data_IF_023873088946
#
_entry.id   IF_023873088946
#
_cell.length_a   1.000
_cell.length_b   1.000
_cell.length_c   1.000
_cell.angle_alpha   90.00
_cell.angle_beta   90.00
_cell.angle_gamma   90.00
#
_symmetry.space_group_name_H-M   'P 1'
#
loop_
_entity.id
_entity.type
_entity.pdbx_description
1 polymer ?
#
# COMPACT_ATOMS: atom_id res chain seq x y z
N UNK A 1 13.63 -11.96 10.27
CA UNK A 1 13.42 -10.79 10.98
C UNK A 1 12.10 -10.03 10.52
N UNK A 2 10.96 -9.92 11.39
CA UNK A 2 9.73 -9.49 10.92
C UNK A 2 9.88 -8.22 10.09
N UNK A 3 8.80 -7.67 8.99
CA UNK A 3 9.23 -6.53 8.45
C UNK A 3 8.68 -5.77 9.50
N UNK A 4 8.55 -4.87 9.94
CA UNK A 4 8.03 -3.96 10.80
C UNK A 4 7.66 -2.63 10.08
N UNK A 5 5.84 -1.87 10.36
CA UNK A 5 5.99 -1.11 9.64
C UNK A 5 6.39 0.35 10.36
N UNK A 6 6.89 0.93 9.47
CA UNK A 6 7.79 2.59 9.11
C UNK A 6 8.91 2.03 9.96
N UNK A 7 9.58 0.87 10.11
CA UNK A 7 10.89 -0.55 10.36
C UNK A 7 10.54 0.27 12.21
N UNK A 8 9.91 0.57 12.71
CA UNK A 8 9.47 0.68 13.82
C UNK A 8 9.97 2.25 14.45
N UNK A 9 9.91 3.02 13.22
CA UNK A 9 10.42 4.44 13.58
C UNK A 9 9.08 5.20 13.18
N UNK A 10 8.64 6.10 14.89
CA UNK A 10 7.33 7.05 14.68
C UNK A 10 8.02 7.91 13.62
N UNK A 11 8.75 8.19 13.58
CA UNK A 11 9.79 9.81 13.21
C UNK A 11 9.72 9.47 11.59
N UNK A 12 9.96 8.47 10.79
CA UNK A 12 10.00 8.05 9.95
C UNK A 12 8.48 8.01 8.77
N UNK A 13 7.35 7.20 10.02
CA UNK A 13 6.05 7.53 9.57
C UNK A 13 5.53 8.66 9.61
N UNK A 14 5.98 9.83 11.04
CA UNK A 14 4.91 10.84 10.62
C UNK A 14 5.92 11.92 9.27
N UNK A 15 6.94 11.99 9.05
CA UNK A 15 7.65 12.44 7.72
C UNK A 15 7.07 11.66 6.51
N UNK A 16 6.48 10.54 6.11
CA UNK A 16 6.22 9.69 5.01
C UNK A 16 4.59 10.27 4.94
N UNK A 17 4.16 10.39 6.20
CA UNK A 17 2.52 10.93 6.14
C UNK A 17 2.58 12.25 5.66
N UNK A 18 3.14 13.04 6.19
CA UNK A 18 3.23 14.30 5.73
C UNK A 18 3.46 15.04 4.46
N UNK A 19 4.49 13.82 3.66
CA UNK A 19 4.91 13.80 2.59
C UNK A 19 4.07 13.58 1.68
N UNK A 20 3.02 12.59 1.86
CA UNK A 20 1.87 12.15 1.19
C UNK A 20 0.76 12.94 1.14
N UNK A 21 0.33 13.81 2.12
CA UNK A 21 -0.63 14.67 2.47
C UNK A 21 0.28 15.88 1.39
N UNK A 22 1.81 16.35 1.63
CA UNK A 22 2.10 17.33 0.80
C UNK A 22 1.99 16.64 -1.10
N UNK A 23 1.88 15.62 -1.55
CA UNK A 23 1.88 15.10 -2.90
C UNK A 23 0.64 15.33 -3.06
N UNK A 24 -0.74 14.96 -2.04
CA UNK A 24 -2.19 15.17 -2.13
C UNK A 24 -2.56 17.09 -2.30
N UNK A 25 -2.00 17.90 -1.17
CA UNK A 25 -2.33 19.20 -1.55
C UNK A 25 -1.67 19.55 -2.59
N UNK A 26 -0.85 19.15 -3.36
CA UNK A 26 -0.14 19.71 -4.75
C UNK A 26 -0.99 19.05 -6.08
N UNK A 27 -1.99 18.34 -5.81
CA UNK A 27 -2.96 17.89 -6.95
C UNK A 27 -1.77 16.59 -7.95
N UNK A 28 -0.82 15.72 -6.93
CA UNK A 28 0.26 15.07 -7.64
C UNK A 28 -0.44 13.41 -7.85
N UNK A 29 -1.53 13.80 -6.86
CA UNK A 29 -1.81 11.68 -7.03
C UNK A 29 -2.95 11.51 -7.84
N UNK A 30 -2.03 10.79 -8.60
CA UNK A 30 -2.72 10.34 -10.06
C UNK A 30 -2.83 8.56 -10.31
N UNK A 31 -4.06 8.44 -10.75
CA UNK A 31 -4.40 7.39 -10.96
C UNK A 31 -4.15 6.76 -12.54
N UNK A 32 -3.23 5.61 -12.73
CA UNK A 32 -2.86 4.96 -13.89
C UNK A 32 -1.21 5.60 -14.29
N UNK A 33 -0.53 6.48 -12.98
CA UNK A 33 0.51 6.90 -13.39
C UNK A 33 1.77 5.86 -12.64
N UNK A 34 2.67 6.17 -13.32
CA UNK A 34 4.01 5.18 -12.19
C UNK A 34 4.98 6.34 -11.97
N UNK A 35 4.51 7.54 -11.95
CA UNK A 35 5.75 8.21 -11.58
C UNK A 35 6.31 9.27 -12.43
N UNK A 36 6.29 10.30 -13.03
CA UNK A 36 7.28 11.28 -13.78
C UNK A 36 6.51 12.88 -13.73
N UNK A 37 7.36 13.87 -14.32
CA UNK A 37 7.56 14.93 -14.07
C UNK A 37 8.86 15.09 -13.07
N UNK A 38 9.14 16.51 -12.54
CA UNK A 38 9.51 16.79 -11.69
C UNK A 38 9.53 17.76 -10.85
N UNK A 39 9.62 18.21 -9.39
CA UNK A 39 9.13 19.25 -8.38
C UNK A 39 8.07 19.08 -8.65
N UNK A 40 7.62 20.47 -8.73
CA UNK A 40 5.76 20.64 -8.68
C UNK A 40 4.94 19.83 -9.76
N UNK A 41 5.71 19.75 -10.73
CA UNK A 41 4.74 19.09 -11.72
C UNK A 41 5.47 17.59 -11.92
N UNK A 42 5.22 17.05 -10.67
CA UNK A 42 5.36 15.57 -10.35
C UNK A 42 3.76 15.03 -10.26
N UNK A 43 3.58 13.78 -10.55
CA UNK A 43 2.28 13.17 -10.88
C UNK A 43 2.73 11.69 -10.48
N UNK A 44 2.53 10.93 -9.70
CA UNK A 44 2.16 9.36 -9.85
C UNK A 44 1.39 9.07 -8.64
N UNK A 45 1.04 7.39 -9.33
CA UNK A 45 0.09 6.82 -8.41
C UNK A 45 0.24 6.95 -6.78
N UNK A 46 -0.47 6.18 -5.68
CA UNK A 46 0.18 5.73 -4.60
C UNK A 46 1.33 5.38 -4.40
N UNK A 47 1.77 4.70 -5.34
CA UNK A 47 3.18 3.67 -5.14
C UNK A 47 4.23 4.55 -5.54
N UNK A 48 4.20 5.25 -6.66
CA UNK A 48 4.99 6.37 -7.23
C UNK A 48 5.46 7.53 -5.97
N UNK A 49 3.98 7.97 -5.92
CA UNK A 49 3.93 9.08 -4.81
C UNK A 49 4.83 8.21 -3.36
N UNK A 50 4.67 7.47 -2.71
CA UNK A 50 5.37 6.69 -1.56
C UNK A 50 6.73 7.19 -1.58
N UNK A 51 7.25 6.31 -2.72
CA UNK A 51 8.51 6.36 -3.09
C UNK A 51 9.18 7.64 -3.52
N UNK A 52 8.29 8.47 -4.37
CA UNK A 52 8.92 9.94 -4.17
C UNK A 52 9.29 10.42 -2.70
N UNK A 53 8.24 10.07 -1.97
CA UNK A 53 8.53 10.79 -0.80
C UNK A 53 9.53 9.98 0.32
N UNK A 54 9.75 8.66 0.02
CA UNK A 54 11.16 8.56 0.46
C UNK A 54 12.40 9.33 -0.14
N UNK A 55 12.69 9.46 -1.75
CA UNK A 55 13.28 9.87 -2.28
C UNK A 55 14.06 11.62 -2.00
N UNK A 56 12.25 12.54 -0.91
CA UNK A 56 12.78 13.55 -0.77
C UNK A 56 13.19 13.39 0.98
N UNK A 57 12.82 12.41 1.54
CA UNK A 57 13.19 12.51 2.74
C UNK A 57 14.74 12.12 3.30
N UNK A 58 15.16 11.17 2.28
CA UNK A 58 16.32 10.43 2.90
C UNK A 58 17.62 11.26 1.47
N UNK A 59 16.58 12.37 0.65
CA UNK A 59 17.56 12.70 -0.24
C UNK A 59 18.58 12.17 -1.36
N UNK A 60 18.15 10.88 -1.59
CA UNK A 60 18.31 10.21 -2.40
C UNK A 60 16.60 9.77 -3.74
N UNK A 61 17.74 9.44 -4.90
CA UNK A 61 16.52 8.58 -6.25
C UNK A 61 16.40 7.64 -6.54
N UNK A 62 15.44 7.34 -6.41
CA UNK A 62 14.80 5.87 -6.30
C UNK A 62 14.13 5.36 -7.44
N UNK A 63 13.54 4.57 -7.96
CA UNK A 63 12.82 3.83 -9.36
C UNK A 63 11.53 4.37 -8.83
N UNK A 64 10.68 5.39 -9.29
CA UNK A 64 9.55 5.61 -8.67
C UNK A 64 8.23 4.25 -8.56
N UNK A 65 8.37 3.81 -9.55
CA UNK A 65 7.18 2.26 -9.51
C UNK A 65 7.76 1.25 -9.25
N UNK A 66 7.87 0.96 -7.75
CA UNK A 66 8.70 -0.31 -7.22
C UNK A 66 7.62 -0.38 -6.18
N UNK A 67 6.91 -1.72 -5.79
CA UNK A 67 6.56 -2.47 -4.82
C UNK A 67 7.42 -2.60 -3.97
N UNK A 68 8.26 -3.39 -4.36
CA UNK A 68 9.14 -3.79 -3.63
C UNK A 68 10.42 -2.75 -2.09
N UNK A 69 9.98 -1.48 -3.43
CA UNK A 69 10.57 -0.32 -2.12
C UNK A 69 10.14 0.03 -1.11
N UNK A 70 8.51 -0.36 -0.78
CA UNK A 70 8.18 -0.14 -0.42
C UNK A 70 8.35 -0.80 1.69
N UNK A 71 8.66 -1.74 1.21
CA UNK A 71 9.09 -3.18 2.37
C UNK A 71 10.57 -2.39 2.73
N UNK A 72 11.28 -1.95 1.71
CA UNK A 72 12.42 -1.85 2.14
C UNK A 72 13.02 -0.56 2.87
N UNK A 73 11.86 0.49 2.44
CA UNK A 73 11.71 2.03 2.53
C UNK A 73 11.35 2.18 3.90
N UNK A 74 9.85 2.13 3.92
CA UNK A 74 8.89 2.09 4.74
C UNK A 74 8.53 0.93 5.61
N UNK A 75 8.93 -0.17 5.45
CA UNK A 75 8.85 -1.66 5.94
C UNK A 75 6.92 -1.45 5.64
N UNK A 76 6.45 -1.43 4.82
CA UNK A 76 4.81 -1.77 4.47
C UNK A 76 5.22 -3.50 3.11
N UNK A 77 5.19 -4.44 3.89
CA UNK A 77 5.36 -5.48 2.82
C UNK A 77 4.65 -5.49 1.60
N UNK A 78 5.27 -6.13 0.41
CA UNK A 78 5.24 -5.69 -1.04
C UNK A 78 3.88 -6.17 -0.95
N UNK A 79 3.48 -7.57 -0.80
CA UNK A 79 1.97 -7.49 -0.95
C UNK A 79 0.57 -6.79 -0.67
N UNK A 80 0.94 -5.91 0.20
CA UNK A 80 0.09 -5.36 1.11
C UNK A 80 0.30 -3.76 -0.07
N UNK A 81 1.14 -3.42 -0.40
CA UNK A 81 1.95 -2.24 -1.85
C UNK A 81 0.70 -2.56 -3.21
N UNK A 82 0.57 -4.02 -3.00
CA UNK A 82 0.01 -4.37 -4.93
C UNK A 82 -1.40 -4.56 -4.08
N UNK A 83 -2.15 -4.51 -2.77
CA UNK A 83 -3.02 -4.29 -2.14
C UNK A 83 -3.85 -2.96 -2.11
N UNK A 84 -2.89 -1.93 -1.62
CA UNK A 84 -3.04 -0.91 -1.88
C UNK A 84 -3.05 0.12 -3.10
N UNK A 85 -2.47 -0.51 -4.12
CA UNK A 85 -2.57 0.34 -5.43
C UNK A 85 -3.95 -0.52 -6.08
N UNK A 86 -4.17 -1.70 -5.89
CA UNK A 86 -5.56 -2.41 -6.72
C UNK A 86 -6.53 -1.85 -6.05
N UNK A 87 -6.64 -1.06 -4.52
CA UNK A 87 -7.76 -0.57 -3.54
C UNK A 87 -7.89 0.96 -4.83
N UNK A 88 -6.55 2.01 -4.39
CA UNK A 88 -6.40 2.49 -5.38
C UNK A 88 -6.63 3.38 -6.67
N UNK A 89 -6.41 1.82 -7.47
CA UNK A 89 -6.78 2.13 -9.39
C UNK A 89 -8.27 2.12 -9.41
N UNK A 90 -8.94 0.75 -8.14
CA UNK A 90 -10.51 0.84 -8.55
C UNK A 90 -11.39 1.98 -8.21
N UNK A 91 -10.64 3.06 -7.05
CA UNK A 91 -11.74 3.81 -6.40
C UNK A 91 -11.92 4.76 -7.60
N UNK A 92 -13.08 5.56 -7.02
CA UNK A 92 -13.53 7.36 -7.31
C UNK A 92 -12.68 7.96 -7.33
N UNK A 93 -12.21 8.46 -8.81
CA UNK A 93 -11.44 9.75 -8.51
C UNK A 93 -11.39 11.19 -7.63
N UNK A 94 -12.64 11.24 -6.91
CA UNK A 94 -12.75 12.03 -5.67
C UNK A 94 -12.38 11.29 -4.40
N UNK A 95 -12.75 10.11 -4.35
CA UNK A 95 -11.95 9.05 -3.37
C UNK A 95 -10.74 8.80 -3.38
N UNK A 96 -9.62 8.34 -4.60
CA UNK A 96 -8.47 8.14 -5.18
C UNK A 96 -7.49 8.57 -4.52
N UNK A 97 -7.78 10.31 -4.51
CA UNK A 97 -7.32 11.24 -4.41
C UNK A 97 -6.99 11.33 -2.65
N UNK A 98 -7.97 11.18 -1.93
CA UNK A 98 -7.36 10.86 -0.64
C UNK A 98 -7.07 9.65 0.36
N UNK A 99 -7.21 8.42 -0.63
CA UNK A 99 -6.79 7.10 -0.37
C UNK A 99 -5.51 6.86 0.18
N UNK A 100 -4.40 7.13 -0.74
CA UNK A 100 -3.22 7.42 -0.33
C UNK A 100 -2.66 7.84 1.40
N UNK A 101 -2.80 9.08 1.45
CA UNK A 101 -2.89 9.59 2.82
C UNK A 101 -3.62 8.82 4.05
N UNK A 102 -5.12 8.29 3.51
CA UNK A 102 -5.61 7.55 4.60
C UNK A 102 -5.04 6.37 4.80
N UNK A 103 -4.61 5.68 3.67
CA UNK A 103 -3.63 4.06 3.90
C UNK A 103 -2.79 4.31 4.35
N UNK A 104 -1.74 5.49 4.52
CA UNK A 104 -0.86 5.67 4.80
C UNK A 104 -0.92 6.26 6.82
N UNK A 105 -1.95 6.61 7.30
CA UNK A 105 -2.23 6.99 8.56
C UNK A 105 -2.97 6.05 9.24
N UNK A 106 -3.03 5.02 8.55
CA UNK A 106 -3.95 4.19 9.61
C UNK A 106 -3.28 2.69 9.97
N UNK A 107 -1.89 2.40 9.04
CA UNK A 107 -0.96 2.02 9.16
C UNK A 107 0.00 2.18 10.70
N UNK A 108 -0.15 1.43 11.70
CA UNK A 108 0.09 1.25 12.84
C UNK A 108 1.69 1.61 13.27
N UNK A 109 2.57 2.50 12.99
CA UNK A 109 3.94 2.46 13.19
C UNK A 109 4.12 1.05 14.14
N UNK A 110 5.41 0.23 13.37
CA UNK A 110 5.86 -0.60 14.57
C UNK A 110 5.18 -2.09 14.51
N UNK A 111 4.33 -2.46 13.43
CA UNK A 111 3.76 -3.77 13.98
C UNK A 111 3.84 -4.15 12.67
N UNK A 112 3.88 -5.86 12.79
CA UNK A 112 3.88 -6.81 12.08
C UNK A 112 3.42 -6.65 11.07
N UNK A 113 3.11 -6.59 9.68
CA UNK A 113 2.22 -6.42 9.35
C UNK A 113 1.98 -7.81 7.87
N UNK A 114 3.23 -8.89 8.31
CA UNK A 114 3.12 -10.12 7.45
C UNK A 114 2.06 -11.27 8.63
N UNK A 115 1.87 -10.96 9.69
CA UNK A 115 1.12 -11.53 10.43
C UNK A 115 -0.97 -10.83 10.10
N UNK A 116 -0.83 -10.07 9.13
CA UNK A 116 -2.19 -9.99 8.41
C UNK A 116 -2.31 -10.53 6.95
N UNK A 117 -0.88 -10.87 6.78
CA UNK A 117 -1.59 -11.61 5.39
C UNK A 117 -1.96 -12.96 5.36
N UNK A 118 -2.50 -13.92 6.46
CA UNK A 118 -3.33 -15.22 6.56
C UNK A 118 -4.52 -14.47 6.76
N UNK A 119 -4.78 -13.85 7.53
CA UNK A 119 -6.04 -13.37 7.81
C UNK A 119 -6.74 -12.67 6.79
N UNK A 120 -6.06 -11.88 6.21
CA UNK A 120 -6.58 -11.07 4.68
C UNK A 120 -6.83 -11.83 3.70
N UNK A 121 -5.82 -13.02 3.94
CA UNK A 121 -6.33 -13.71 2.42
C UNK A 121 -7.53 -15.06 2.76
N UNK A 122 -7.92 -15.15 4.02
CA UNK A 122 -9.14 -15.89 4.27
C UNK A 122 -10.20 -15.07 4.35
N UNK A 123 -10.16 -13.94 4.49
CA UNK A 123 -11.05 -12.50 4.23
C UNK A 123 -11.14 -12.79 2.51
N UNK A 124 -10.60 -12.62 2.00
CA UNK A 124 -10.38 -12.56 0.52
C UNK A 124 -11.05 -13.68 -0.01
N UNK A 125 -10.98 -15.22 0.78
CA UNK A 125 -11.55 -16.38 -0.10
C UNK A 125 -12.63 -16.30 0.44
N UNK A 126 -12.98 -16.06 1.34
CA UNK A 126 -14.52 -15.65 2.49
C UNK A 126 -15.59 -14.91 1.28
N UNK A 127 -14.81 -14.24 0.99
CA UNK A 127 -15.70 -12.81 0.31
C UNK A 127 -15.64 -13.16 -0.87
N UNK A 128 -14.63 -14.08 -1.76
CA UNK A 128 -15.04 -14.91 -3.25
C UNK A 128 -16.37 -16.16 -3.27
N UNK A 129 -16.54 -16.29 -1.85
CA UNK A 129 -16.78 -18.26 -2.14
C UNK A 129 -17.89 -18.50 -2.64
N UNK A 130 -18.77 -17.52 -2.48
CA UNK A 130 -20.47 -17.63 -3.31
C UNK A 130 -20.29 -17.46 -4.15
N UNK A 131 -19.57 -16.79 -5.28
CA UNK A 131 -19.02 -16.27 -6.72
C UNK A 131 -18.06 -18.14 -7.08
N UNK A 132 -17.46 -18.58 -6.46
CA UNK A 132 -16.70 -19.71 -7.20
C UNK A 132 -18.26 -20.40 -7.91
N UNK A 133 -17.45 -21.54 -8.47
CA UNK A 133 -17.84 -22.94 -8.82
C UNK A 133 -17.92 -23.88 -7.78
N UNK A 134 -18.97 -24.97 -7.50
CA UNK A 134 -19.42 -25.65 -6.38
C UNK A 134 -17.71 -26.57 -5.95
N UNK A 135 -17.07 -26.85 -7.18
CA UNK A 135 -15.46 -27.41 -6.80
C UNK A 135 -15.14 -26.53 -6.06
N UNK A 136 -14.84 -25.62 -6.91
CA UNK A 136 -14.19 -24.08 -6.38
C UNK A 136 -14.66 -23.59 -4.39
N UNK A 137 -15.71 -24.23 -4.50
CA UNK A 137 -16.51 -23.70 -2.85
C UNK A 137 -15.91 -24.63 -1.80
N UNK A 138 -15.49 -26.25 -2.46
CA UNK A 138 -15.60 -27.27 -1.49
C UNK A 138 -13.58 -27.12 -1.38
N UNK A 139 -12.61 -26.40 -2.42
CA UNK A 139 -11.48 -26.13 -1.98
C UNK A 139 -11.29 -24.90 -1.44
N UNK A 140 -12.22 -24.10 -2.02
CA UNK A 140 -11.96 -22.38 -0.44
C UNK A 140 -11.70 -22.79 1.09
N UNK A 141 -13.17 -23.79 1.38
CA UNK A 141 -13.41 -24.50 2.49
C UNK A 141 -12.42 -25.48 3.21
N UNK A 142 -11.87 -26.36 2.25
CA UNK A 142 -10.70 -27.06 2.76
C UNK A 142 -9.51 -25.82 3.11
N UNK A 143 -9.41 -25.08 2.25
CA UNK A 143 -7.97 -24.08 2.95
C UNK A 143 -8.64 -22.81 4.08
N UNK A 144 -9.84 -22.23 4.33
CA UNK A 144 -9.82 -21.58 5.20
C UNK A 144 -9.59 -23.06 6.40
N UNK A 145 -10.39 -23.91 6.33
CA UNK A 145 -9.97 -25.30 7.70
C UNK A 145 -8.88 -25.40 8.27
N UNK A 146 -7.59 -25.16 7.40
CA UNK A 146 -6.31 -25.24 8.03
C UNK A 146 -6.02 -23.90 8.92
N UNK A 147 -6.31 -23.06 8.57
CA UNK A 147 -6.35 -21.79 9.55
C UNK A 147 -6.88 -21.41 10.59
N UNK A 148 -8.35 -22.43 11.00
CA UNK A 148 -9.46 -22.02 12.06
C UNK A 148 -8.90 -23.67 13.11
#
# INVERSE_FOLDING_TARGET
MPVLAFHGNTELREKFVEEMRWHRDQDMILQGSIGEGEGMKWRGCCIACGVHSMSRIEGNKYKPYDHKLWETLIGIPEWMAYVCESIFEGLPEEEAREFPVQFAEAVKCGKDLDLLRPVFSIFVLESIRENARADGRAAIDQVIALWR
#
